data_IF_179003948980
#
_entry.id   IF_179003948980
#
_cell.length_a   1.000
_cell.length_b   1.000
_cell.length_c   1.000
_cell.angle_alpha   90.00
_cell.angle_beta   90.00
_cell.angle_gamma   90.00
#
_symmetry.space_group_name_H-M   'P 1'
#
loop_
_entity.id
_entity.type
_entity.pdbx_description
1 polymer ?
#
# COMPACT_ATOMS: atom_id res chain seq x y z
N UNK A 1 -48.49 23.72 -8.62
CA UNK A 1 -47.26 23.53 -8.19
C UNK A 1 -46.85 21.96 -8.25
N UNK A 2 -46.64 21.17 -8.90
CA UNK A 2 -46.54 19.86 -9.07
C UNK A 2 -46.21 19.15 -7.95
N UNK A 3 -46.80 18.15 -7.35
CA UNK A 3 -46.49 17.43 -6.08
C UNK A 3 -45.38 16.83 -6.25
N UNK A 4 -45.11 16.45 -7.19
CA UNK A 4 -43.10 15.98 -7.21
C UNK A 4 -42.07 16.51 -6.72
N UNK A 5 -42.44 17.69 -6.62
CA UNK A 5 -41.44 18.80 -5.72
C UNK A 5 -41.57 18.79 -3.95
N UNK A 6 -42.80 17.73 -4.03
CA UNK A 6 -42.50 17.67 -2.42
C UNK A 6 -41.63 16.81 -1.65
N UNK A 7 -41.26 15.84 -2.84
CA UNK A 7 -40.17 14.75 -2.35
C UNK A 7 -38.76 15.38 -2.10
N UNK A 8 -38.63 16.44 -2.79
CA UNK A 8 -37.24 16.73 -2.91
C UNK A 8 -36.42 17.38 -1.48
N UNK A 9 -35.76 16.66 -0.75
CA UNK A 9 -35.80 17.18 0.43
C UNK A 9 -34.89 18.65 0.35
N UNK A 10 -34.91 19.30 0.62
CA UNK A 10 -34.35 20.93 0.98
C UNK A 10 -32.88 20.92 1.74
N UNK A 11 -32.90 19.61 2.69
CA UNK A 11 -32.04 19.49 3.86
C UNK A 11 -30.50 19.41 2.85
N UNK A 12 -29.28 20.17 3.26
CA UNK A 12 -28.59 19.60 2.77
C UNK A 12 -28.06 18.78 3.62
N UNK A 13 -27.28 17.70 3.05
CA UNK A 13 -26.38 17.10 3.71
C UNK A 13 -24.88 17.42 4.24
N UNK A 14 -24.60 17.36 5.48
CA UNK A 14 -23.89 18.09 5.76
C UNK A 14 -23.08 17.17 6.26
N UNK A 15 -22.93 15.93 6.98
CA UNK A 15 -22.71 14.76 7.32
C UNK A 15 -21.09 14.61 6.74
N UNK A 16 -19.91 14.18 7.04
CA UNK A 16 -18.64 13.76 6.29
C UNK A 16 -19.19 12.55 5.86
N UNK A 17 -18.40 12.43 4.47
CA UNK A 17 -19.21 10.89 3.10
C UNK A 17 -18.67 9.73 3.87
N UNK A 18 -17.75 9.71 5.02
CA UNK A 18 -17.17 8.99 5.93
C UNK A 18 -17.98 8.37 7.38
N UNK A 19 -18.98 9.40 7.68
CA UNK A 19 -19.66 9.05 8.41
C UNK A 19 -20.66 7.84 8.26
N UNK A 20 -20.15 6.94 9.14
CA UNK A 20 -20.57 5.16 9.35
C UNK A 20 -21.99 5.07 9.01
N UNK A 21 -23.10 5.92 9.30
CA UNK A 21 -24.28 5.74 8.99
C UNK A 21 -24.76 5.85 7.61
N UNK A 22 -24.15 6.90 7.08
CA UNK A 22 -24.08 7.49 5.75
C UNK A 22 -23.72 6.13 4.71
N UNK A 23 -22.34 5.59 5.26
CA UNK A 23 -21.90 4.87 4.47
C UNK A 23 -22.72 2.94 4.27
N UNK A 24 -22.96 2.88 5.58
CA UNK A 24 -23.83 1.42 5.12
C UNK A 24 -24.90 1.65 5.05
N UNK A 25 -26.02 2.94 5.35
CA UNK A 25 -27.26 3.31 4.32
C UNK A 25 -26.88 3.05 2.49
N UNK A 26 -26.22 3.93 2.24
CA UNK A 26 -25.89 4.22 0.81
C UNK A 26 -25.02 3.48 0.28
N UNK A 27 -23.91 2.93 0.47
CA UNK A 27 -22.90 1.88 0.26
C UNK A 27 -22.86 0.44 0.62
N UNK A 28 -23.57 -0.03 1.93
CA UNK A 28 -23.93 -1.33 2.05
C UNK A 28 -22.89 -1.74 3.28
N UNK A 29 -21.72 -0.90 3.71
CA UNK A 29 -21.07 -0.86 4.32
C UNK A 29 -19.76 0.26 4.61
N UNK A 30 -18.87 -0.01 5.68
CA UNK A 30 -18.25 1.19 6.73
C UNK A 30 -16.86 1.08 5.67
N UNK A 31 -17.18 1.62 3.98
CA UNK A 31 -15.92 1.03 3.26
C UNK A 31 -14.20 1.83 4.24
N UNK A 32 -13.43 1.11 3.56
CA UNK A 32 -12.23 2.22 4.17
C UNK A 32 -11.26 1.92 4.99
N UNK A 33 -10.08 2.36 5.73
CA UNK A 33 -9.43 1.94 6.75
C UNK A 33 -8.94 3.40 7.49
N UNK A 34 -8.97 3.37 8.80
CA UNK A 34 -8.83 4.68 9.96
C UNK A 34 -7.66 4.18 10.27
N UNK A 35 -7.22 2.80 10.59
CA UNK A 35 -6.40 2.17 11.19
C UNK A 35 -5.92 0.81 10.20
N UNK A 36 -4.58 1.38 10.24
CA UNK A 36 -3.33 0.33 9.36
C UNK A 36 -3.43 -0.48 10.22
N UNK A 37 -3.52 -1.71 11.34
CA UNK A 37 -3.23 -2.51 11.92
C UNK A 37 -4.47 -2.89 12.27
N UNK A 38 -6.15 -2.37 11.97
CA UNK A 38 -6.86 -3.08 12.32
C UNK A 38 -7.43 -4.19 11.57
N UNK A 39 -7.74 -5.13 11.90
CA UNK A 39 -8.31 -6.46 11.75
C UNK A 39 -8.51 -6.74 10.51
N UNK A 40 -8.12 -6.91 9.10
CA UNK A 40 -8.28 -7.21 7.84
C UNK A 40 -9.21 -7.78 7.54
N UNK A 41 -10.02 -7.38 6.88
CA UNK A 41 -11.51 -8.21 5.66
C UNK A 41 -11.56 -8.08 4.67
N UNK A 42 -10.95 -7.12 4.02
CA UNK A 42 -11.38 -7.50 2.18
C UNK A 42 -9.87 -6.83 1.78
N UNK A 43 -8.88 -8.04 1.18
CA UNK A 43 -8.18 -7.00 0.11
C UNK A 43 -8.07 -7.36 -1.71
N UNK A 44 -7.52 -6.27 -2.12
CA UNK A 44 -7.09 -6.68 -3.28
C UNK A 44 -5.68 -6.72 -3.87
N UNK A 45 -5.84 -7.79 -4.50
CA UNK A 45 -4.32 -9.00 -5.26
C UNK A 45 -4.76 -8.76 -6.45
N UNK A 46 -3.29 -9.11 -7.13
CA UNK A 46 -3.10 -9.47 -8.60
C UNK A 46 -2.62 -11.09 -8.31
N UNK A 47 -3.51 -12.07 -8.86
CA UNK A 47 -2.19 -13.28 -9.05
C UNK A 47 -1.57 -13.28 -10.15
N UNK A 48 -0.11 -13.50 -10.18
CA UNK A 48 0.84 -13.24 -11.10
C UNK A 48 0.73 -13.74 -12.47
N UNK A 49 1.03 -13.41 -13.58
CA UNK A 49 0.65 -14.23 -14.95
C UNK A 49 1.54 -14.22 -15.22
N UNK A 50 1.58 -14.26 -17.08
CA UNK A 50 2.97 -14.47 -17.84
C UNK A 50 3.19 -12.69 -18.82
N UNK A 51 2.55 -11.77 -17.89
CA UNK A 51 2.75 -10.28 -17.83
C UNK A 51 3.90 -10.11 -17.20
N UNK A 52 4.89 -11.06 -15.85
CA UNK A 52 5.87 -10.31 -15.05
C UNK A 52 6.76 -10.76 -16.56
N UNK A 53 6.80 -11.42 -17.53
CA UNK A 53 7.91 -11.91 -18.37
C UNK A 53 7.99 -10.31 -19.35
N UNK A 54 7.31 -9.33 -19.36
CA UNK A 54 7.28 -8.05 -19.99
C UNK A 54 8.27 -7.39 -19.49
N UNK A 55 8.64 -7.86 -18.04
CA UNK A 55 9.43 -6.49 -17.28
C UNK A 55 10.81 -6.67 -18.23
N UNK A 56 11.13 -7.31 -18.71
CA UNK A 56 12.56 -7.99 -19.30
C UNK A 56 12.67 -6.70 -20.88
N UNK A 57 11.45 -6.80 -21.55
CA UNK A 57 10.68 -5.42 -22.92
C UNK A 57 10.81 -4.14 -22.14
N UNK A 58 10.36 -4.24 -20.97
CA UNK A 58 10.35 -2.61 -20.83
C UNK A 58 11.84 -2.07 -19.85
N UNK A 59 12.55 -3.14 -20.28
CA UNK A 59 13.78 -2.58 -19.25
C UNK A 59 14.80 -1.32 -19.29
N UNK A 60 14.44 -1.36 -20.77
CA UNK A 60 15.15 -0.02 -21.51
C UNK A 60 14.88 1.15 -21.16
N UNK A 61 13.30 1.26 -20.72
CA UNK A 61 12.81 2.15 -20.30
C UNK A 61 12.25 2.71 -19.30
N UNK A 62 13.06 1.96 -18.45
CA UNK A 62 13.68 2.36 -16.51
C UNK A 62 14.11 3.20 -16.69
N UNK A 63 14.13 4.12 -16.77
CA UNK A 63 14.76 5.81 -16.46
C UNK A 63 15.24 5.74 -15.46
N UNK A 64 14.71 5.88 -14.07
CA UNK A 64 15.48 6.13 -13.17
C UNK A 64 15.03 5.57 -12.24
N UNK A 65 15.59 5.93 -10.93
CA UNK A 65 15.54 5.64 -9.44
C UNK A 65 16.41 4.82 -8.82
N UNK A 66 15.71 4.24 -7.45
CA UNK A 66 16.21 3.22 -6.67
C UNK A 66 17.01 2.23 -7.36
N UNK A 67 16.43 2.16 -8.43
CA UNK A 67 17.83 0.95 -9.31
C UNK A 67 18.78 1.50 -10.12
N UNK A 68 18.82 2.48 -10.17
CA UNK A 68 20.07 3.39 -10.43
C UNK A 68 20.97 3.77 -9.38
N UNK A 69 20.20 3.83 -8.32
CA UNK A 69 21.39 4.36 -7.19
C UNK A 69 21.83 3.09 -6.64
N UNK A 70 20.76 1.95 -6.44
CA UNK A 70 21.68 0.88 -6.23
C UNK A 70 22.81 0.66 -7.06
N UNK A 71 23.10 0.58 -8.19
CA UNK A 71 24.19 0.64 -8.83
C UNK A 71 25.13 1.85 -8.71
N UNK A 72 25.12 2.42 -7.89
CA UNK A 72 26.06 3.50 -7.79
C UNK A 72 27.06 2.86 -6.83
N UNK A 73 26.86 2.05 -6.74
CA UNK A 73 28.09 0.98 -5.50
C UNK A 73 28.87 0.48 -6.01
N UNK A 74 29.58 0.87 -7.80
CA UNK A 74 30.48 0.29 -7.78
C UNK A 74 30.75 -0.10 -9.40
N UNK A 75 29.25 -0.45 -9.91
CA UNK A 75 29.56 -0.86 -11.19
C UNK A 75 28.21 -0.87 -11.76
N UNK A 76 27.82 0.27 -12.91
CA UNK A 76 26.70 0.44 -13.32
C UNK A 76 26.75 -0.98 -14.58
N UNK A 77 25.92 -2.30 -13.73
CA UNK A 77 25.42 -3.22 -14.46
C UNK A 77 24.09 -3.24 -14.41
N UNK A 78 23.30 -3.04 -15.70
CA UNK A 78 22.19 -3.48 -15.98
C UNK A 78 21.61 -4.71 -15.21
N UNK A 79 22.46 -5.38 -14.85
CA UNK A 79 22.57 -6.82 -14.27
C UNK A 79 21.77 -6.65 -12.70
N UNK A 80 21.17 -5.83 -12.11
CA UNK A 80 20.57 -5.02 -10.98
C UNK A 80 19.01 -5.01 -11.40
N UNK A 81 18.54 -5.42 -12.47
CA UNK A 81 17.41 -5.57 -13.33
C UNK A 81 16.98 -6.66 -12.27
N UNK A 82 15.40 -6.87 -11.74
CA UNK A 82 14.73 -8.00 -11.43
C UNK A 82 15.20 -8.75 -11.80
N UNK A 83 15.87 -10.16 -11.35
CA UNK A 83 15.96 -11.25 -12.22
C UNK A 83 14.59 -11.74 -12.50
N UNK A 84 14.52 -12.74 -13.74
CA UNK A 84 12.71 -13.18 -14.28
C UNK A 84 13.03 -14.38 -12.99
N UNK A 85 11.80 -13.80 -12.66
CA UNK A 85 11.34 -15.22 -11.80
C UNK A 85 10.97 -16.64 -12.20
N UNK A 86 11.02 -17.62 -11.35
CA UNK A 86 10.51 -18.46 -11.66
C UNK A 86 9.15 -18.41 -11.47
N UNK A 87 8.23 -18.18 -12.74
CA UNK A 87 6.48 -18.45 -12.72
C UNK A 87 5.73 -19.00 -12.21
N UNK A 88 6.13 -20.47 -11.83
CA UNK A 88 5.53 -21.28 -11.09
C UNK A 88 5.15 -21.28 -9.65
N UNK A 89 6.91 -21.14 -8.93
CA UNK A 89 6.60 -20.79 -8.08
C UNK A 89 6.49 -19.73 -7.36
N UNK A 90 6.80 -18.22 -8.14
CA UNK A 90 6.27 -17.06 -7.86
C UNK A 90 4.75 -17.39 -7.28
N UNK A 91 3.71 -17.89 -8.06
CA UNK A 91 2.65 -18.31 -8.01
C UNK A 91 1.75 -18.93 -6.83
N UNK A 92 3.02 -20.03 -6.60
CA UNK A 92 2.86 -20.77 -5.26
C UNK A 92 3.01 -20.10 -4.00
N UNK A 93 3.84 -18.77 -4.24
CA UNK A 93 3.91 -17.69 -3.00
C UNK A 93 2.99 -17.25 -3.08
N UNK A 94 2.89 -16.58 -4.18
CA UNK A 94 1.54 -15.64 -4.31
C UNK A 94 0.08 -16.49 -3.31
N UNK A 95 0.38 -17.56 -4.31
CA UNK A 95 -0.89 -18.32 -3.73
C UNK A 95 -1.01 -18.64 -2.27
N UNK A 96 0.28 -18.88 -1.57
CA UNK A 96 0.69 -19.93 -0.08
C UNK A 96 0.47 -18.23 0.93
N UNK A 97 0.40 -16.67 0.35
CA UNK A 97 0.57 -15.14 1.13
C UNK A 97 -0.69 -15.19 0.71
N UNK A 98 -1.89 -15.46 0.04
CA UNK A 98 -3.38 -15.20 0.17
C UNK A 98 -4.04 -16.26 1.05
N UNK A 99 -3.50 -17.27 1.10
CA UNK A 99 -4.28 -18.35 2.19
C UNK A 99 -3.75 -18.26 3.58
N UNK A 100 -2.95 -17.49 3.50
CA UNK A 100 -2.60 -17.02 5.18
C UNK A 100 -3.34 -15.76 5.65
N UNK A 101 -3.34 -14.41 4.40
CA UNK A 101 -4.83 -13.83 4.56
C UNK A 101 -6.04 -14.27 4.66
N UNK A 102 -6.48 -15.34 3.98
CA UNK A 102 -7.47 -16.11 4.14
C UNK A 102 -8.01 -16.72 5.46
N UNK A 103 -6.82 -17.16 6.24
CA UNK A 103 -6.73 -17.76 7.55
C UNK A 103 -6.92 -17.09 8.59
N UNK A 104 -6.40 -15.74 8.41
CA UNK A 104 -6.40 -14.35 9.21
C UNK A 104 -8.02 -14.00 9.23
N UNK A 105 -9.13 -14.55 8.09
CA UNK A 105 -10.11 -14.14 8.05
C UNK A 105 -10.32 -12.94 7.12
N UNK A 106 -9.59 -12.73 6.38
CA UNK A 106 -9.51 -11.71 5.04
C UNK A 106 -10.81 -12.55 3.67
N UNK A 107 -11.29 -11.86 3.09
CA UNK A 107 -11.46 -12.04 1.55
C UNK A 107 -10.86 -11.33 0.95
N UNK A 108 -10.29 -12.37 -0.45
CA UNK A 108 -9.36 -11.68 -1.42
C UNK A 108 -10.44 -11.32 -2.24
N UNK A 109 -10.13 -9.98 -3.30
CA UNK A 109 -11.06 -9.87 -4.36
C UNK A 109 -9.35 -10.20 -5.25
N UNK A 110 -9.83 -10.48 -6.47
CA UNK A 110 -8.86 -10.48 -7.67
C UNK A 110 -9.24 -9.68 -8.43
N UNK A 111 -8.22 -8.65 -8.96
CA UNK A 111 -7.82 -8.28 -10.23
C UNK A 111 -7.51 -9.20 -11.30
N UNK A 112 -8.44 -8.89 -12.15
CA UNK A 112 -8.26 -10.48 -12.80
C UNK A 112 -7.29 -9.44 -14.30
N UNK A 113 -7.07 -10.96 -14.63
CA UNK A 113 -5.84 -11.19 -15.66
C UNK A 113 -6.95 -10.25 -17.00
N UNK A 114 -5.54 -9.31 -17.81
CA UNK A 114 -6.27 -8.90 -18.98
C UNK A 114 -5.10 -9.29 -20.33
N UNK A 115 -5.74 -8.72 -21.06
CA UNK A 115 -4.90 -9.60 -22.56
C UNK A 115 -3.19 -8.77 -22.82
N UNK A 116 -3.52 -7.45 -22.02
CA UNK A 116 -2.59 -6.44 -22.01
C UNK A 116 -1.89 -6.02 -20.74
N UNK A 117 -2.04 -7.14 -20.01
CA UNK A 117 -1.69 -7.26 -18.18
C UNK A 117 0.16 -6.35 -18.20
N UNK A 118 -0.06 -5.72 -17.24
CA UNK A 118 1.12 -4.82 -16.73
C UNK A 118 1.85 -5.50 -16.00
N UNK A 119 3.50 -5.56 -16.14
CA UNK A 119 4.41 -6.47 -15.50
C UNK A 119 4.56 -6.38 -14.17
N UNK A 120 3.62 -5.49 -13.68
CA UNK A 120 4.01 -5.27 -12.10
C UNK A 120 2.78 -5.47 -11.37
N UNK A 121 1.53 -5.51 -11.99
CA UNK A 121 0.30 -5.80 -11.71
C UNK A 121 -0.09 -6.30 -9.95
N UNK A 122 0.97 -7.27 -9.77
CA UNK A 122 1.38 -8.11 -8.66
C UNK A 122 1.27 -7.04 -7.33
N UNK A 123 1.40 -6.05 -7.89
CA UNK A 123 2.09 -4.70 -6.74
C UNK A 123 0.54 -3.92 -6.63
N UNK A 124 -0.12 -4.77 -5.99
CA UNK A 124 -1.96 -3.99 -6.12
C UNK A 124 -1.69 -2.94 -4.81
N UNK A 125 -1.08 -3.06 -3.72
CA UNK A 125 -0.46 -1.92 -3.01
C UNK A 125 -0.64 -0.73 -3.77
N UNK A 126 -0.06 -0.36 -4.55
CA UNK A 126 0.41 0.66 -5.92
C UNK A 126 -0.89 1.63 -6.06
N UNK A 127 -1.75 0.80 -6.41
CA UNK A 127 -3.16 0.98 -6.88
C UNK A 127 -3.65 2.36 -6.46
N UNK A 128 -3.38 2.65 -5.38
CA UNK A 128 -4.79 3.64 -4.54
C UNK A 128 -4.15 3.38 -3.09
N UNK A 129 -4.72 4.65 -2.88
CA UNK A 129 -4.67 5.18 -1.24
C UNK A 129 -6.23 5.01 -0.42
N UNK A 130 -6.53 3.66 0.36
CA UNK A 130 -7.52 3.24 0.86
C UNK A 130 -7.18 4.57 2.32
N UNK A 131 -8.64 5.09 2.32
CA UNK A 131 -8.83 6.10 3.50
C UNK A 131 -9.98 6.00 4.18
N UNK A 132 -10.97 6.28 5.10
CA UNK A 132 -12.14 6.47 5.73
C UNK A 132 -12.94 7.03 4.23
N UNK A 133 -14.04 5.77 4.33
CA UNK A 133 -15.11 5.99 3.52
C UNK A 133 -14.61 5.78 1.76
N UNK A 134 -13.23 5.26 1.59
CA UNK A 134 -13.34 4.88 0.22
C UNK A 134 -11.87 5.13 -0.27
N UNK A 135 -11.37 5.23 -1.50
CA UNK A 135 -10.01 5.07 -2.05
C UNK A 135 -9.79 6.21 -2.64
N UNK A 136 -8.49 6.93 -2.52
CA UNK A 136 -7.71 7.98 -3.63
C UNK A 136 -7.03 7.18 -4.60
N UNK A 137 -7.46 6.95 -5.68
CA UNK A 137 -6.57 6.10 -7.01
C UNK A 137 -5.55 6.81 -7.66
N UNK A 138 -4.50 6.42 -7.70
CA UNK A 138 -3.30 6.26 -7.55
C UNK A 138 -2.62 6.60 -9.36
N UNK A 139 -1.91 7.82 -9.76
CA UNK A 139 -1.26 7.71 -11.05
C UNK A 139 0.21 7.41 -10.60
N UNK A 140 0.70 6.51 -11.45
CA UNK A 140 1.80 6.04 -11.33
C UNK A 140 2.78 7.00 -12.12
N UNK A 141 3.98 6.76 -11.89
CA UNK A 141 5.23 7.37 -12.11
C UNK A 141 5.80 6.83 -13.55
N UNK A 142 5.84 5.86 -13.84
CA UNK A 142 6.68 5.37 -14.47
C UNK A 142 5.36 4.14 -15.84
N UNK A 143 5.98 4.38 -16.70
CA UNK A 143 5.09 4.15 -17.92
C UNK A 143 4.48 2.81 -17.57
N UNK A 144 5.47 1.78 -17.30
CA UNK A 144 5.11 0.41 -17.11
C UNK A 144 4.22 -0.02 -16.06
N UNK A 145 3.17 1.09 -15.76
CA UNK A 145 2.82 0.91 -14.64
C UNK A 145 1.15 2.10 -14.67
N UNK A 146 1.64 2.56 -16.15
CA UNK A 146 0.30 3.83 -16.08
C UNK A 146 -1.23 3.18 -16.27
N UNK A 147 -0.95 2.47 -16.69
CA UNK A 147 -2.66 1.58 -17.21
C UNK A 147 -2.83 0.78 -16.09
N UNK A 148 -2.40 0.37 -15.00
CA UNK A 148 -3.25 -0.08 -14.18
C UNK A 148 -3.91 0.58 -12.99
N UNK A 149 -4.05 2.06 -13.02
CA UNK A 149 -5.21 2.73 -12.69
C UNK A 149 -6.84 2.34 -13.10
N UNK A 150 -6.78 2.14 -14.42
CA UNK A 150 -7.61 2.25 -15.30
C UNK A 150 -7.95 0.61 -14.75
N UNK A 151 -7.88 -0.36 -14.24
CA UNK A 151 -8.24 -1.77 -14.06
C UNK A 151 -8.26 -1.58 -12.77
N UNK A 152 -7.62 -0.65 -11.69
CA UNK A 152 -8.16 -0.43 -10.36
C UNK A 152 -9.62 0.38 -10.42
N UNK A 153 -9.37 0.93 -10.85
CA UNK A 153 -10.82 2.12 -10.69
C UNK A 153 -12.28 1.12 -11.06
N UNK A 154 -12.28 0.39 -12.29
CA UNK A 154 -13.03 -0.51 -12.97
C UNK A 154 -13.31 -1.62 -11.58
N UNK A 155 -12.02 -2.40 -10.90
CA UNK A 155 -12.26 -3.29 -10.36
C UNK A 155 -13.02 -2.88 -9.04
N UNK A 156 -12.28 -2.02 -8.70
CA UNK A 156 -12.77 -1.41 -7.03
C UNK A 156 -14.44 -0.78 -6.92
N UNK A 157 -14.85 0.04 -8.28
CA UNK A 157 -16.37 0.03 -8.48
C UNK A 157 -17.33 -0.90 -8.50
N UNK A 158 -16.28 -2.04 -9.28
CA UNK A 158 -17.62 -3.56 -9.01
C UNK A 158 -17.42 -3.80 -7.61
N UNK A 159 -16.53 -3.88 -6.78
CA UNK A 159 -16.62 -4.14 -5.25
C UNK A 159 -17.22 -3.37 -5.04
N UNK A 160 -18.25 -2.30 -5.63
CA UNK A 160 -18.86 -0.94 -4.54
C UNK A 160 -18.52 -0.17 -4.02
N UNK A 161 -17.24 -0.22 -3.67
CA UNK A 161 -15.85 0.69 -2.97
C UNK A 161 -15.83 2.34 -3.72
N UNK A 162 -16.33 3.05 -2.63
CA UNK A 162 -16.56 4.66 -2.84
C UNK A 162 -15.19 5.11 -3.91
N UNK A 163 -14.94 5.97 -4.71
CA UNK A 163 -13.70 6.52 -5.16
C UNK A 163 -13.85 7.80 -5.02
N UNK A 164 -13.16 8.55 -3.99
CA UNK A 164 -13.11 9.55 -3.16
C UNK A 164 -12.46 10.80 -4.60
N UNK A 165 -11.62 10.55 -5.03
CA UNK A 165 -10.86 10.82 -5.91
C UNK A 165 -9.65 10.22 -6.58
N UNK A 166 -8.63 11.04 -7.52
CA UNK A 166 -7.92 10.65 -8.30
C UNK A 166 -6.31 11.25 -8.95
N UNK A 167 -5.45 11.11 -8.40
CA UNK A 167 -3.86 11.94 -8.50
C UNK A 167 -4.27 11.92 -10.21
N UNK A 168 -4.22 13.02 -10.59
CA UNK A 168 -3.98 13.50 -11.92
C UNK A 168 -3.03 14.57 -12.58
N UNK A 169 -3.22 15.18 -13.65
CA UNK A 169 -2.00 15.98 -14.57
C UNK A 169 -0.73 16.13 -13.95
N UNK A 170 -0.25 16.80 -13.23
CA UNK A 170 1.54 16.81 -13.49
C UNK A 170 1.53 15.85 -11.62
N UNK A 171 0.67 15.98 -11.26
CA UNK A 171 0.68 15.03 -9.51
C UNK A 171 0.98 13.59 -9.97
N UNK A 172 1.80 12.65 -9.50
CA UNK A 172 2.01 11.53 -9.13
C UNK A 172 1.67 10.45 -7.77
N UNK A 173 1.56 9.83 -7.61
CA UNK A 173 1.81 9.07 -6.02
C UNK A 173 0.79 7.32 -6.25
N UNK A 174 1.65 6.79 -5.37
CA UNK A 174 1.62 5.52 -5.34
C UNK A 174 1.70 4.73 -3.56
N UNK A 175 0.29 4.04 -3.64
CA UNK A 175 -0.23 3.68 -2.44
C UNK A 175 0.85 3.19 -1.72
N UNK A 176 2.04 2.68 -2.04
CA UNK A 176 3.26 1.88 -1.08
C UNK A 176 3.88 2.85 -0.21
N UNK A 177 3.56 4.43 -0.63
CA UNK A 177 4.10 5.53 0.24
C UNK A 177 3.38 6.41 1.03
N UNK A 178 1.85 5.23 1.15
CA UNK A 178 1.16 6.20 2.29
C UNK A 178 0.15 5.02 3.20
N UNK A 179 0.11 5.37 4.22
CA UNK A 179 -0.54 5.01 5.53
C UNK A 179 -1.46 5.71 6.47
N UNK A 180 -2.54 5.58 6.98
CA UNK A 180 -3.14 6.03 7.75
C UNK A 180 -2.50 5.88 9.42
N UNK A 181 -2.37 6.84 10.17
CA UNK A 181 -1.88 6.40 11.12
C UNK A 181 -2.62 6.00 12.60
N UNK A 182 -3.97 6.44 12.31
CA UNK A 182 -4.59 7.19 13.00
C UNK A 182 -6.28 7.52 12.11
N UNK A 183 -7.84 7.73 12.22
CA UNK A 183 -8.53 7.95 11.65
C UNK A 183 -8.18 9.62 11.32
N UNK A 184 -7.38 10.25 11.80
CA UNK A 184 -7.42 11.58 12.08
C UNK A 184 -6.28 12.18 11.28
N UNK A 185 -5.35 11.28 11.19
CA UNK A 185 -3.42 11.51 10.50
C UNK A 185 -3.18 10.66 9.32
N UNK A 186 -2.88 10.39 8.26
CA UNK A 186 -1.99 10.00 7.33
C UNK A 186 -1.05 10.52 7.30
N UNK A 187 0.02 9.70 6.55
CA UNK A 187 1.39 9.51 6.11
C UNK A 187 1.92 9.54 4.77
N UNK A 188 2.31 9.85 3.95
CA UNK A 188 2.92 9.76 2.62
C UNK A 188 4.67 10.37 2.87
N UNK A 189 4.83 9.17 1.90
CA UNK A 189 6.34 9.12 1.17
C UNK A 189 6.76 10.41 0.28
N UNK A 190 7.60 11.39 0.41
CA UNK A 190 7.84 12.01 -0.99
C UNK A 190 9.42 10.86 -1.25
N UNK A 191 8.76 10.76 -2.88
CA UNK A 191 10.40 9.86 -3.56
C UNK A 191 10.27 10.36 -5.00
N UNK A 192 10.35 9.84 -5.78
CA UNK A 192 10.43 9.54 -7.20
C UNK A 192 9.08 9.25 -7.71
N UNK A 193 8.61 8.66 -6.84
CA UNK A 193 7.20 7.70 -7.09
C UNK A 193 5.78 8.47 -6.58
N UNK A 194 6.25 9.52 -5.86
CA UNK A 194 5.10 10.25 -5.12
C UNK A 194 6.10 11.82 -4.91
N UNK A 195 5.51 12.72 -5.97
CA UNK A 195 5.97 14.28 -5.91
C UNK A 195 4.95 15.13 -5.45
N UNK A 196 5.27 16.17 -4.86
CA UNK A 196 4.76 17.27 -4.68
C UNK A 196 3.12 17.70 -5.05
N UNK A 197 3.13 17.84 -5.94
CA UNK A 197 1.91 17.88 -6.71
C UNK A 197 1.12 16.83 -6.51
N UNK A 198 1.39 15.42 -6.91
CA UNK A 198 1.22 14.20 -6.02
C UNK A 198 0.19 14.57 -4.30
N UNK A 199 1.23 15.18 -3.43
CA UNK A 199 0.66 15.10 -1.94
C UNK A 199 -0.28 16.55 -2.36
N UNK A 200 -0.07 17.19 -2.63
CA UNK A 200 -1.14 18.34 -2.79
C UNK A 200 -2.47 17.82 -3.05
N UNK A 201 -2.59 17.24 -3.90
CA UNK A 201 -4.03 16.50 -4.41
C UNK A 201 -4.62 15.84 -3.00
N UNK A 202 -3.62 14.96 -2.87
CA UNK A 202 -4.23 13.61 -1.83
C UNK A 202 -4.12 14.96 -0.64
N UNK A 203 -3.87 15.70 -0.13
CA UNK A 203 -3.89 16.08 1.01
C UNK A 203 -5.21 17.34 0.83
N UNK A 204 -5.91 17.61 -0.03
CA UNK A 204 -6.87 18.55 -0.71
C UNK A 204 -8.06 17.31 -0.41
N UNK A 205 -7.57 16.50 -1.17
CA UNK A 205 -9.10 15.32 -0.98
C UNK A 205 -9.24 14.93 0.96
N UNK A 206 -8.54 14.65 1.34
CA UNK A 206 -8.16 14.44 2.91
C UNK A 206 -8.73 15.19 3.66
N UNK A 207 -8.63 16.51 3.20
CA UNK A 207 -8.40 17.82 4.64
C UNK A 207 -10.21 18.46 4.29
N UNK A 208 -11.11 17.54 3.36
CA UNK A 208 -12.89 17.52 3.11
C UNK A 208 -13.06 16.38 4.18
N UNK A 209 -12.24 15.88 4.26
CA UNK A 209 -12.78 14.96 5.74
C UNK A 209 -11.79 15.36 6.92
N UNK A 210 -11.17 16.46 7.53
CA UNK A 210 -10.74 16.72 8.74
C UNK A 210 -9.60 16.18 8.37
N UNK A 211 -8.54 15.33 7.74
CA UNK A 211 -7.83 14.52 7.85
C UNK A 211 -6.34 15.08 7.63
N UNK A 212 -5.63 15.10 8.64
CA UNK A 212 -3.78 15.52 8.43
C UNK A 212 -3.45 14.78 7.83
N UNK A 213 -2.44 15.56 6.54
CA UNK A 213 -1.45 14.75 6.09
C UNK A 213 -0.18 15.58 6.12
N UNK A 214 0.50 14.26 6.77
CA UNK A 214 1.92 14.44 7.03
C UNK A 214 2.78 13.74 5.68
N UNK A 215 3.74 14.66 5.12
CA UNK A 215 4.32 14.60 4.12
C UNK A 215 5.88 14.47 4.87
N UNK A 216 6.98 12.80 4.04
CA UNK A 216 7.96 12.88 4.32
C UNK A 216 8.68 12.40 3.50
N UNK A 217 9.56 12.89 3.54
CA UNK A 217 10.92 12.87 2.25
C UNK A 217 11.61 11.62 2.51
N UNK A 218 11.32 10.75 1.64
CA UNK A 218 12.31 9.12 1.88
C UNK A 218 13.75 9.77 0.74
N UNK A 219 14.77 8.88 1.70
CA UNK A 219 16.02 9.18 0.65
C UNK A 219 15.94 8.38 -0.85
N UNK A 220 16.93 8.71 -1.83
CA UNK A 220 16.59 8.33 -2.89
C UNK A 220 17.12 6.55 -2.70
N UNK A 221 17.37 6.02 -2.00
CA UNK A 221 17.25 4.84 -1.91
C UNK A 221 16.82 3.75 -2.03
N UNK A 222 15.23 4.35 -1.36
CA UNK A 222 14.03 3.65 -1.34
C UNK A 222 12.87 4.32 -2.20
N UNK A 223 11.96 3.72 -2.83
CA UNK A 223 11.06 4.40 -3.37
C UNK A 223 9.47 4.71 -2.60
N UNK A 224 9.35 3.59 -1.76
CA UNK A 224 7.71 4.03 -1.23
C UNK A 224 8.16 4.24 0.40
N UNK A 225 7.25 4.28 1.29
CA UNK A 225 7.38 4.80 2.47
C UNK A 225 7.20 2.85 3.59
N UNK A 226 6.57 2.05 2.83
CA UNK A 226 6.37 0.94 3.09
C UNK A 226 8.09 -0.16 3.61
N UNK A 227 8.96 0.69 2.85
CA UNK A 227 10.31 -0.05 2.62
C UNK A 227 10.96 0.51 4.30
N UNK A 228 10.28 1.35 4.55
CA UNK A 228 11.28 2.19 5.71
C UNK A 228 10.30 2.37 7.11
N UNK A 229 8.96 1.64 7.16
CA UNK A 229 7.85 2.15 8.13
C UNK A 229 6.57 1.23 8.15
N UNK A 230 6.14 0.62 9.30
CA UNK A 230 5.08 -0.47 8.99
C UNK A 230 4.60 -0.55 10.10
N UNK A 231 3.12 0.06 10.57
CA UNK A 231 2.76 -0.22 11.99
C UNK A 231 2.61 -1.38 11.86
N UNK A 232 2.89 -2.30 13.12
CA UNK A 232 2.24 -3.92 13.51
C UNK A 232 1.79 -3.84 14.34
N UNK A 233 1.37 -3.29 15.38
CA UNK A 233 0.46 -2.73 16.73
C UNK A 233 0.14 -1.48 16.82
N UNK A 234 -1.12 -1.15 17.39
CA UNK A 234 -1.93 -0.12 17.69
C UNK A 234 -0.55 1.11 18.37
N UNK A 235 0.26 0.79 19.05
CA UNK A 235 1.43 1.44 19.50
C UNK A 235 2.83 1.10 18.76
N UNK A 236 2.87 -0.21 18.28
CA UNK A 236 4.33 -0.13 17.79
C UNK A 236 4.38 -0.34 16.02
N UNK A 237 5.68 0.18 15.67
CA UNK A 237 6.08 0.14 14.44
C UNK A 237 7.27 -0.48 14.51
N UNK A 238 7.35 -1.62 13.00
CA UNK A 238 8.61 -1.48 12.74
C UNK A 238 9.07 -0.84 11.65
N UNK A 239 10.68 -0.19 12.08
CA UNK A 239 11.19 0.55 11.19
C UNK A 239 12.89 0.37 10.39
N UNK A 240 13.15 1.13 9.88
CA UNK A 240 14.13 1.45 9.79
C UNK A 240 14.61 2.73 9.45
N UNK A 241 15.06 2.88 10.95
CA UNK A 241 15.31 4.30 11.18
C UNK A 241 16.48 5.20 10.42
N UNK A 242 17.36 4.50 9.64
CA UNK A 242 18.38 5.06 8.65
C UNK A 242 17.49 6.07 7.50
N UNK A 243 16.51 5.44 7.03
CA UNK A 243 15.57 5.75 6.22
C UNK A 243 14.69 6.74 6.32
N UNK A 244 14.82 7.27 7.58
CA UNK A 244 13.25 8.34 7.94
C UNK A 244 13.77 9.51 8.39
N UNK A 245 13.80 10.43 8.63
CA UNK A 245 14.29 11.94 9.06
C UNK A 245 13.90 11.87 10.38
N UNK A 246 14.76 12.72 11.08
CA UNK A 246 14.80 12.51 12.66
C UNK A 246 13.36 13.22 13.29
N UNK A 247 12.56 14.09 12.13
CA UNK A 247 11.75 15.04 13.03
C UNK A 247 10.53 14.02 12.45
N UNK A 248 10.86 13.14 11.83
CA UNK A 248 9.76 11.91 11.75
C UNK A 248 9.28 10.85 12.79
N UNK A 249 10.58 10.91 13.41
CA UNK A 249 10.81 9.48 14.52
C UNK A 249 10.17 10.15 15.85
N UNK A 250 10.71 11.33 15.70
CA UNK A 250 10.39 12.46 17.17
C UNK A 250 8.71 12.65 16.79
N UNK A 251 7.86 12.65 16.15
CA UNK A 251 5.94 12.69 15.20
C UNK A 251 5.93 11.35 16.29
N UNK A 252 6.44 10.79 15.38
CA UNK A 252 5.73 8.95 16.13
C UNK A 252 6.08 8.83 17.62
N UNK A 253 7.23 8.96 18.20
CA UNK A 253 7.53 8.94 19.76
C UNK A 253 6.67 9.95 20.37
N UNK A 254 6.42 11.27 19.85
CA UNK A 254 5.12 12.28 20.35
C UNK A 254 4.01 11.38 20.49
N UNK A 255 3.26 10.49 19.62
CA UNK A 255 2.34 9.43 19.69
C UNK A 255 2.34 8.29 20.47
N UNK A 256 3.77 7.90 21.40
CA UNK A 256 3.69 7.09 22.36
C UNK A 256 3.29 6.01 21.26
N UNK A 257 4.28 5.80 20.21
CA UNK A 257 4.43 4.96 19.08
C UNK A 257 6.03 4.12 19.44
N UNK A 258 6.11 3.14 19.88
CA UNK A 258 7.25 2.13 19.66
C UNK A 258 7.95 1.78 18.99
N UNK A 259 8.89 2.00 18.57
CA UNK A 259 9.55 1.90 17.11
C UNK A 259 10.51 0.61 17.16
N UNK A 260 10.22 -0.43 16.90
CA UNK A 260 11.12 -1.73 16.75
C UNK A 260 12.14 -1.60 15.38
N UNK A 261 13.31 -1.43 15.73
CA UNK A 261 14.33 -1.25 14.44
C UNK A 261 14.51 -2.63 13.30
N UNK A 262 13.91 -2.67 12.14
CA UNK A 262 14.46 -3.55 11.11
C UNK A 262 15.90 -4.09 11.74
N UNK A 263 15.88 -5.51 11.64
CA UNK A 263 17.50 -6.03 12.13
C UNK A 263 18.74 -5.99 10.76
N UNK A 264 19.58 -5.50 10.53
CA UNK A 264 20.21 -5.13 9.53
C UNK A 264 20.86 -6.12 8.88
N UNK A 265 20.42 -6.94 9.02
CA UNK A 265 21.25 -8.97 9.08
C UNK A 265 20.11 -9.55 8.05
N UNK A 266 18.80 -8.73 8.19
CA UNK A 266 18.22 -9.37 7.09
C UNK A 266 18.09 -8.60 5.81
N UNK A 267 17.03 -9.11 4.65
CA UNK A 267 16.52 -8.55 3.21
C UNK A 267 16.02 -7.34 3.84
N UNK A 268 16.19 -6.14 2.53
CA UNK A 268 15.80 -5.70 2.86
C UNK A 268 14.13 -5.42 2.88
N UNK A 269 13.95 -6.18 2.33
CA UNK A 269 11.97 -5.55 2.11
C UNK A 269 11.28 -7.33 2.98
N UNK A 270 12.32 -7.62 4.36
CA UNK A 270 11.56 -7.67 5.88
C UNK A 270 10.80 -7.42 5.85
N UNK A 271 10.77 -6.09 6.17
CA UNK A 271 10.41 -4.75 6.40
C UNK A 271 8.95 -4.76 5.78
N UNK A 272 8.77 -5.17 4.59
CA UNK A 272 7.98 -4.82 3.97
C UNK A 272 6.42 -6.07 3.90
N UNK A 273 6.13 -6.12 5.23
CA UNK A 273 4.97 -6.98 5.48
C UNK A 273 3.25 -6.26 5.73
N UNK A 274 2.74 -7.43 6.45
CA UNK A 274 1.27 -6.66 6.96
C UNK A 274 0.43 -6.86 8.29
N UNK A 275 0.65 -6.18 8.60
CA UNK A 275 -0.69 -6.44 10.30
C UNK A 275 -1.76 -7.47 9.57
N UNK A 276 -1.75 -8.84 10.42
CA UNK A 276 -3.36 -8.98 9.98
C UNK A 276 -4.53 -8.69 10.90
N UNK A 277 -3.88 -7.94 12.25
CA UNK A 277 -4.39 -7.94 13.15
C UNK A 277 -3.65 -7.01 14.05
N UNK A 278 -4.01 -6.13 15.53
CA UNK A 278 -2.93 -5.41 16.13
C UNK A 278 -2.25 -6.25 16.57
N UNK A 279 -0.97 -6.62 16.63
CA UNK A 279 0.00 -6.94 17.02
C UNK A 279 0.22 -8.84 16.41
N UNK A 280 -0.27 -8.29 15.42
CA UNK A 280 -0.34 -10.11 14.78
C UNK A 280 -0.08 -9.47 12.91
N UNK A 281 1.41 -9.73 12.77
CA UNK A 281 1.88 -9.54 11.07
C UNK A 281 2.18 -10.78 10.50
N UNK A 282 2.10 -10.81 8.64
CA UNK A 282 2.47 -11.27 8.15
C UNK A 282 3.86 -10.92 7.42
N UNK A 283 4.78 -11.57 7.52
CA UNK A 283 6.17 -11.28 7.49
C UNK A 283 6.96 -12.37 6.38
N UNK A 284 8.15 -11.62 5.60
CA UNK A 284 8.72 -12.60 4.56
C UNK A 284 9.73 -13.56 5.60
N UNK A 285 9.88 -14.64 5.72
CA UNK A 285 10.61 -16.02 6.16
C UNK A 285 11.42 -15.84 6.40
N UNK A 286 12.73 -15.17 5.18
CA UNK A 286 13.58 -15.00 5.11
C UNK A 286 14.51 -14.13 6.48
N UNK A 287 13.60 -13.18 6.88
CA UNK A 287 13.83 -12.56 8.01
C UNK A 287 13.81 -12.87 9.89
N UNK A 288 14.63 -13.80 9.46
CA UNK A 288 14.57 -14.47 10.69
C UNK A 288 15.15 -13.50 12.34
N UNK A 289 15.48 -12.29 11.69
CA UNK A 289 16.31 -11.79 13.09
C UNK A 289 15.22 -10.52 13.30
N UNK A 290 14.30 -9.92 12.58
CA UNK A 290 13.29 -8.86 12.48
C UNK A 290 12.07 -10.01 13.40
N UNK A 291 11.90 -11.05 12.58
CA UNK A 291 10.89 -12.20 13.23
C UNK A 291 11.23 -12.04 14.80
N UNK A 292 12.26 -12.67 15.02
CA UNK A 292 12.95 -13.05 16.80
C UNK A 292 12.16 -11.43 17.31
N UNK A 293 12.66 -9.98 16.88
CA UNK A 293 12.49 -8.88 17.54
C UNK A 293 11.54 -8.51 17.87
N UNK A 294 10.26 -9.09 16.57
CA UNK A 294 8.79 -8.88 16.96
C UNK A 294 8.61 -9.78 17.44
N UNK A 295 8.85 -10.85 18.07
CA UNK A 295 8.07 -12.37 18.88
C UNK A 295 8.20 -11.25 20.19
N UNK A 296 9.89 -10.94 20.87
CA UNK A 296 10.32 -10.70 21.62
C UNK A 296 9.62 -9.62 22.10
N UNK A 297 8.75 -8.67 21.31
CA UNK A 297 7.94 -7.78 21.77
C UNK A 297 6.48 -7.79 21.53
N UNK A 298 6.00 -9.31 21.64
CA UNK A 298 5.16 -9.17 21.74
C UNK A 298 4.09 -9.31 20.23
N UNK A 299 4.52 -9.46 19.31
CA UNK A 299 4.06 -9.15 18.03
C UNK A 299 4.11 -10.89 17.67
N UNK A 300 3.14 -11.34 17.23
CA UNK A 300 2.75 -12.73 16.81
C UNK A 300 3.21 -12.89 15.28
N UNK A 301 3.64 -13.82 14.59
CA UNK A 301 4.70 -13.35 13.53
C UNK A 301 4.25 -14.48 12.48
N UNK A 302 3.59 -14.35 11.83
CA UNK A 302 2.93 -15.46 10.54
C UNK A 302 4.16 -15.54 8.97
N UNK A 303 5.07 -16.20 9.23
CA UNK A 303 6.01 -16.22 8.37
C UNK A 303 5.76 -16.71 6.61
N UNK A 304 5.98 -16.13 5.76
CA UNK A 304 5.80 -16.77 4.24
C UNK A 304 6.95 -16.64 3.56
N UNK A 305 7.11 -17.48 2.81
CA UNK A 305 8.24 -17.38 1.82
C UNK A 305 7.97 -16.83 0.29
N UNK A 306 8.69 -15.97 0.35
CA UNK A 306 8.21 -14.83 -0.87
C UNK A 306 9.75 -14.54 -1.45
N UNK A 307 10.58 -15.34 -1.48
CA UNK A 307 12.22 -15.50 -2.52
C UNK A 307 11.96 -15.30 -3.96
N UNK A 308 10.32 -15.29 -4.39
CA UNK A 308 10.18 -15.62 -5.94
C UNK A 308 9.91 -13.85 -6.16
N UNK A 309 8.94 -13.64 -5.01
CA UNK A 309 8.18 -12.34 -5.31
C UNK A 309 9.36 -11.00 -4.82
N UNK A 310 10.10 -11.46 -3.84
CA UNK A 310 11.17 -10.07 -4.03
C UNK A 310 11.92 -10.13 -5.27
N UNK A 311 12.22 -10.68 -6.20
CA UNK A 311 13.02 -10.42 -7.49
C UNK A 311 12.20 -9.75 -8.05
N UNK A 312 10.96 -9.58 -8.30
CA UNK A 312 10.19 -8.49 -8.96
C UNK A 312 10.01 -6.78 -8.47
N UNK A 313 11.08 -6.86 -6.91
CA UNK A 313 11.67 -5.64 -6.43
C UNK A 313 10.54 -5.29 -5.27
N UNK A 314 9.46 -6.01 -4.91
CA UNK A 314 8.12 -5.63 -3.73
C UNK A 314 8.48 -6.97 -2.99
N UNK A 315 7.41 -6.80 -1.64
CA UNK A 315 7.46 -7.65 -0.97
C UNK A 315 6.16 -7.78 -0.27
N UNK A 316 5.22 -8.70 0.77
CA UNK A 316 3.86 -8.66 0.88
C UNK A 316 3.07 -8.07 0.83
N UNK A 317 3.45 -6.31 1.63
CA UNK A 317 2.38 -5.29 1.71
C UNK A 317 2.16 -5.00 0.31
N UNK A 318 3.60 -4.85 -0.82
CA UNK A 318 3.28 -4.62 -2.10
C UNK A 318 2.43 -5.24 -2.55
N UNK A 319 2.27 -6.71 -2.68
CA UNK A 319 1.32 -7.33 -3.06
C UNK A 319 -0.28 -7.37 -2.56
N UNK A 320 -0.39 -6.91 -1.33
CA UNK A 320 -1.61 -6.13 -0.89
C UNK A 320 -2.29 -4.99 -0.55
N UNK A 321 -3.47 -4.82 -1.53
CA UNK A 321 -4.25 -3.50 -1.02
C UNK A 321 -5.48 -3.61 -0.08
N UNK A 322 -5.78 -3.51 1.38
CA UNK A 322 -6.21 -3.81 2.39
C UNK A 322 -7.58 -2.81 1.87
N UNK A 323 -8.78 -3.64 1.44
CA UNK A 323 -9.91 -2.77 1.04
C UNK A 323 -10.50 -1.90 2.35
N UNK A 324 -11.00 -2.49 3.57
CA UNK A 324 -11.80 -2.82 4.38
C UNK A 324 -11.06 -3.58 5.62
N UNK A 325 -10.56 -2.66 6.66
CA UNK A 325 -10.01 -3.37 8.06
C UNK A 325 -11.47 -3.08 9.22
N UNK A 326 -11.31 -3.42 9.97
CA UNK A 326 -12.27 -3.41 11.04
C UNK A 326 -11.33 -3.31 12.51
N UNK A 327 -11.36 -1.84 12.98
CA UNK A 327 -10.81 -1.96 14.30
C UNK A 327 -11.09 -0.70 14.88
#
# INVERSE_FOLDING_TARGET
MHESFSYMSRTLVTEPFHDKKLLESIWGKTWGITNPVGKVKQILMHRPGSEVNRLEKYSAQIESGPMLLNQIKGNFSINSMPQSPDLERLQQQHDALADALRKEGAEIIYLEDHENAWPEMMFTRDLGMVVPGGVILSRFALYIRYGETRLAAQKISEAGMPILGMVQGMGFAEGGSFTMLDPQTAVVGTSERVNAAGVDQIRQILSFQGIRLIAVDLPASIIHLDEAFLMVDQQKALVNISLLPFWFIDELHSRDIELLHVDPRDPVLTINGIAASPGRVICASGGSYTIDLLSKNGVEVIPVDISEIVKMGGGIHCCTLPLERKG
#
